data_IF_459284985011
#
_entry.id   IF_459284985011
#
_cell.length_a   1.000
_cell.length_b   1.000
_cell.length_c   1.000
_cell.angle_alpha   90.00
_cell.angle_beta   90.00
_cell.angle_gamma   90.00
#
_symmetry.space_group_name_H-M   'P 1'
#
loop_
_entity.id
_entity.type
_entity.pdbx_description
1 polymer ?
#
# COMPACT_ATOMS: atom_id res chain seq x y z
N UNK A 1 4.19 -34.93 22.20
CA UNK A 1 2.85 -34.95 21.16
C UNK A 1 2.43 -33.17 20.99
N UNK A 2 2.28 -32.91 21.83
CA UNK A 2 1.59 -31.52 22.46
C UNK A 2 2.67 -30.16 21.89
N UNK A 3 3.90 -30.19 21.75
CA UNK A 3 4.34 -29.49 21.70
C UNK A 3 4.93 -29.34 19.59
N UNK A 4 4.49 -30.08 19.27
CA UNK A 4 4.78 -30.19 17.66
C UNK A 4 3.33 -29.51 17.40
N UNK A 5 1.89 -29.73 17.40
CA UNK A 5 0.74 -29.23 17.36
C UNK A 5 0.67 -27.87 17.74
N UNK A 6 1.68 -27.00 19.23
CA UNK A 6 1.50 -25.95 19.27
C UNK A 6 2.54 -24.60 18.05
N UNK A 7 3.55 -25.84 17.80
CA UNK A 7 4.79 -25.48 16.37
C UNK A 7 3.71 -25.08 15.68
N UNK A 8 2.84 -25.92 15.14
CA UNK A 8 2.24 -26.24 13.65
C UNK A 8 1.05 -24.65 13.85
N UNK A 9 0.07 -24.94 15.11
CA UNK A 9 -0.31 -23.74 15.13
C UNK A 9 -0.16 -22.12 15.02
N UNK A 10 1.17 -22.20 15.45
CA UNK A 10 2.27 -20.91 15.55
C UNK A 10 2.09 -20.63 14.25
N UNK A 11 3.26 -21.18 13.51
CA UNK A 11 3.42 -20.97 12.10
C UNK A 11 2.49 -20.71 11.28
N UNK A 12 1.39 -21.47 11.07
CA UNK A 12 -0.20 -21.11 10.46
C UNK A 12 -0.61 -20.10 11.23
N UNK A 13 -0.65 -19.66 12.21
CA UNK A 13 -0.86 -17.93 12.75
C UNK A 13 0.04 -16.53 12.46
N UNK A 14 1.17 -17.01 12.34
CA UNK A 14 1.82 -16.27 11.33
C UNK A 14 1.81 -15.80 10.05
N UNK A 15 1.52 -16.83 9.76
CA UNK A 15 1.42 -16.74 7.97
C UNK A 15 0.18 -15.91 7.59
N UNK A 16 -0.51 -16.02 7.99
CA UNK A 16 -1.61 -15.01 7.91
C UNK A 16 -1.17 -13.73 8.22
N UNK A 17 -0.54 -13.14 8.79
CA UNK A 17 0.02 -11.49 8.90
C UNK A 17 1.19 -11.24 7.73
N UNK A 18 -0.64 -10.43 6.88
CA UNK A 18 -0.17 -9.87 5.35
C UNK A 18 0.64 -8.58 5.94
N UNK A 19 1.75 -8.08 5.21
CA UNK A 19 2.58 -6.58 5.35
C UNK A 19 1.38 -5.44 4.76
N UNK A 20 1.32 -4.49 5.17
CA UNK A 20 0.09 -3.60 4.52
C UNK A 20 2.00 -2.60 3.65
N UNK A 21 1.37 -2.41 2.60
CA UNK A 21 2.44 -1.32 1.73
C UNK A 21 1.97 -0.24 1.31
N UNK A 22 1.24 0.84 2.23
CA UNK A 22 1.21 1.90 2.27
C UNK A 22 1.94 3.13 1.62
N UNK A 23 0.88 3.32 0.44
CA UNK A 23 0.59 4.98 -0.47
C UNK A 23 0.12 5.77 0.14
N UNK A 24 0.67 6.82 -0.16
CA UNK A 24 0.07 8.30 0.20
C UNK A 24 0.08 9.34 -1.00
N UNK A 25 -0.66 10.24 -1.09
CA UNK A 25 -0.61 11.27 -1.79
C UNK A 25 -1.40 12.25 -1.10
N UNK A 26 -1.12 13.65 -1.21
CA UNK A 26 -0.92 15.15 -0.48
C UNK A 26 -2.87 14.90 -1.52
N UNK A 27 -3.61 15.20 -0.30
CA UNK A 27 -5.74 15.43 -0.29
C UNK A 27 -5.26 17.07 -0.45
N UNK A 28 -4.52 17.88 0.47
CA UNK A 28 -5.25 18.93 0.81
C UNK A 28 -3.75 19.87 1.19
N UNK A 29 -3.34 21.20 0.03
CA UNK A 29 -3.93 20.90 -1.15
C UNK A 29 -3.99 19.85 -2.33
N UNK A 30 -4.73 19.47 -3.07
CA UNK A 30 -4.72 18.19 -4.19
C UNK A 30 -3.33 18.43 -4.81
N UNK A 31 -2.78 17.37 -4.82
CA UNK A 31 -1.12 17.07 -5.50
C UNK A 31 -1.56 17.68 -7.08
N UNK A 32 -0.48 17.87 -8.14
CA UNK A 32 -0.75 17.98 -8.95
C UNK A 32 -1.17 16.42 -9.87
N UNK A 33 -0.74 15.05 -9.15
CA UNK A 33 -1.02 13.89 -10.33
C UNK A 33 -2.45 13.60 -9.36
N UNK A 34 -3.26 14.13 -8.55
CA UNK A 34 -4.30 13.45 -7.96
C UNK A 34 -5.43 14.58 -8.26
N UNK A 35 -4.73 15.76 -8.81
CA UNK A 35 -6.12 16.93 -9.41
C UNK A 35 -7.18 16.37 -10.44
N UNK A 36 -6.79 14.81 -11.11
CA UNK A 36 -7.86 14.64 -12.25
C UNK A 36 -9.55 14.42 -11.09
N UNK A 37 -9.03 13.76 -9.75
CA UNK A 37 -9.71 13.24 -8.87
C UNK A 37 -10.96 14.33 -8.66
N UNK A 38 -10.27 15.56 -8.76
CA UNK A 38 -11.56 16.99 -8.30
C UNK A 38 -11.97 17.38 -10.18
N UNK A 39 -11.70 16.25 -10.99
CA UNK A 39 -12.54 17.17 -12.10
C UNK A 39 -11.68 18.36 -13.10
N UNK A 40 -10.27 18.28 -12.45
CA UNK A 40 -9.43 19.42 -13.69
C UNK A 40 -8.97 18.49 -14.99
N UNK A 41 -9.02 19.30 -15.95
CA UNK A 41 -8.95 18.88 -17.25
C UNK A 41 -7.14 18.38 -17.40
N UNK A 42 -7.05 17.31 -16.64
CA UNK A 42 -5.61 16.37 -17.00
C UNK A 42 -5.71 15.37 -16.75
N UNK A 43 -4.78 14.48 -17.60
CA UNK A 43 -4.87 13.04 -18.03
C UNK A 43 -5.08 12.65 -16.47
N UNK A 44 -5.70 11.23 -16.24
CA UNK A 44 -5.84 10.47 -15.48
C UNK A 44 -4.60 9.79 -15.18
N UNK A 45 -4.23 9.65 -13.73
CA UNK A 45 -3.09 8.81 -13.49
C UNK A 45 -3.73 8.08 -12.44
N UNK A 46 -3.63 6.65 -12.19
CA UNK A 46 -4.30 5.50 -11.52
C UNK A 46 -3.08 5.70 -9.94
N UNK A 47 -1.60 5.89 -10.78
CA UNK A 47 -0.75 5.18 -9.69
C UNK A 47 -0.16 6.50 -8.99
N UNK A 48 -1.16 7.75 -8.89
CA UNK A 48 -0.87 9.16 -8.26
C UNK A 48 -0.70 9.22 -6.78
N UNK A 49 -0.52 7.98 -6.19
CA UNK A 49 -0.26 7.62 -4.87
C UNK A 49 1.13 7.20 -5.17
N UNK A 50 1.93 6.96 -6.43
CA UNK A 50 3.18 5.88 -6.14
C UNK A 50 4.20 7.22 -6.36
N UNK A 51 4.02 8.39 -6.00
CA UNK A 51 5.12 9.64 -6.29
C UNK A 51 6.29 9.40 -5.31
N UNK A 52 7.35 8.40 -5.47
CA UNK A 52 8.07 7.88 -4.30
C UNK A 52 9.78 7.97 -4.84
N UNK A 53 10.13 9.29 -5.89
CA UNK A 53 10.98 9.87 -6.63
C UNK A 53 11.63 8.43 -7.31
N UNK A 54 10.76 7.46 -8.15
CA UNK A 54 11.53 6.37 -8.98
C UNK A 54 11.71 5.16 -8.44
N UNK A 55 11.31 5.03 -7.15
CA UNK A 55 11.34 4.06 -6.52
C UNK A 55 12.50 3.59 -5.71
N UNK A 56 13.32 3.09 -5.16
CA UNK A 56 14.85 2.41 -4.89
C UNK A 56 15.62 1.39 -6.02
N UNK A 57 15.93 2.54 -6.52
CA UNK A 57 16.77 2.17 -7.82
C UNK A 57 18.26 1.44 -7.35
#
# INVERSE_FOLDING_TARGET
>A
MNGLKLYFILILGLSTISGILGHGMLMEPVNRLSVWRFGFNTPINYDDNGNNCGGSG
#
